data_IF_296452665856
#
_entry.id   IF_296452665856
#
_cell.length_a   1.000
_cell.length_b   1.000
_cell.length_c   1.000
_cell.angle_alpha   90.00
_cell.angle_beta   90.00
_cell.angle_gamma   90.00
#
_symmetry.space_group_name_H-M   'P 1'
#
loop_
_entity.id
_entity.type
_entity.pdbx_description
1 polymer ?
#
# COMPACT_ATOMS: atom_id res chain seq x y z
N UNK A 1 -19.18 10.68 -40.89
CA UNK A 1 -19.04 11.26 -39.37
C UNK A 1 -17.56 11.26 -38.72
N UNK A 2 -16.62 11.93 -39.14
CA UNK A 2 -15.17 11.37 -38.89
C UNK A 2 -14.77 11.25 -37.84
N UNK A 3 -14.60 10.12 -37.12
CA UNK A 3 -14.26 9.92 -35.91
C UNK A 3 -12.53 10.32 -35.78
N UNK A 4 -12.62 11.47 -34.88
CA UNK A 4 -11.43 12.09 -34.19
C UNK A 4 -10.73 10.73 -33.71
N UNK A 5 -9.72 9.98 -34.38
CA UNK A 5 -8.91 8.45 -33.64
C UNK A 5 -7.94 9.64 -33.53
N UNK A 6 -7.77 9.97 -32.11
CA UNK A 6 -6.40 10.25 -31.39
C UNK A 6 -5.83 9.21 -30.96
N UNK A 7 -4.46 9.25 -31.69
CA UNK A 7 -3.13 7.92 -31.43
C UNK A 7 -2.53 8.28 -30.44
N UNK A 8 -2.17 7.21 -29.54
CA UNK A 8 -1.83 7.25 -28.13
C UNK A 8 -0.02 7.15 -28.30
N UNK A 9 0.75 8.16 -27.77
CA UNK A 9 1.78 7.91 -27.10
C UNK A 9 2.15 6.38 -27.70
N UNK A 10 1.66 5.64 -26.72
CA UNK A 10 2.20 4.29 -26.60
C UNK A 10 1.90 2.90 -27.46
N UNK A 11 1.43 3.38 -28.41
CA UNK A 11 0.41 2.86 -29.60
C UNK A 11 1.70 3.18 -30.50
N UNK A 12 2.25 4.20 -30.73
CA UNK A 12 3.42 4.59 -31.68
C UNK A 12 4.84 4.31 -30.83
N UNK A 13 4.95 3.80 -29.67
CA UNK A 13 6.48 4.19 -29.32
C UNK A 13 7.10 2.54 -29.24
N UNK A 14 8.32 2.11 -29.80
CA UNK A 14 9.11 1.77 -29.51
C UNK A 14 9.66 0.72 -28.79
N UNK A 15 9.24 -0.50 -28.04
CA UNK A 15 9.74 -1.32 -26.75
C UNK A 15 11.11 -0.79 -26.45
N UNK A 16 11.81 -0.50 -27.55
CA UNK A 16 13.48 -0.98 -27.06
C UNK A 16 13.85 0.35 -27.26
N UNK A 17 13.60 1.36 -28.34
CA UNK A 17 14.17 2.87 -27.42
C UNK A 17 13.62 3.60 -26.75
N UNK A 18 12.33 3.22 -27.00
CA UNK A 18 10.95 3.91 -26.04
C UNK A 18 11.06 5.79 -26.85
N UNK A 19 10.95 5.37 -27.95
CA UNK A 19 10.70 6.35 -28.63
C UNK A 19 9.56 6.33 -29.95
N UNK A 20 9.14 7.30 -30.64
CA UNK A 20 8.11 7.06 -31.44
C UNK A 20 8.90 6.24 -32.40
N UNK A 21 7.99 4.72 -33.48
CA UNK A 21 8.55 3.79 -34.14
C UNK A 21 9.36 4.77 -35.20
N UNK A 22 10.48 4.66 -35.68
CA UNK A 22 11.25 4.77 -37.31
C UNK A 22 11.23 3.60 -37.79
N UNK A 23 10.62 3.34 -39.02
CA UNK A 23 10.99 2.26 -39.82
C UNK A 23 10.48 1.70 -39.31
N UNK A 24 9.57 1.10 -38.90
CA UNK A 24 8.75 -0.32 -37.48
C UNK A 24 8.91 -1.30 -38.89
N UNK A 25 9.28 -2.38 -38.30
CA UNK A 25 9.89 -3.59 -38.63
C UNK A 25 9.04 -4.49 -37.94
N UNK A 26 8.14 -5.70 -38.83
CA UNK A 26 7.19 -6.44 -38.31
C UNK A 26 7.91 -7.92 -37.82
N UNK A 27 8.20 -8.34 -36.89
CA UNK A 27 8.99 -9.67 -36.90
C UNK A 27 8.13 -10.72 -37.16
N UNK A 28 8.72 -12.01 -37.18
CA UNK A 28 7.68 -13.38 -37.35
C UNK A 28 6.72 -13.90 -36.08
N UNK A 29 7.25 -13.37 -34.85
CA UNK A 29 6.50 -13.31 -33.62
C UNK A 29 5.81 -12.44 -33.38
N UNK A 30 5.54 -11.68 -34.61
CA UNK A 30 4.25 -10.74 -34.45
C UNK A 30 4.52 -9.16 -33.80
N UNK A 31 5.81 -9.36 -33.11
CA UNK A 31 6.32 -7.87 -32.42
C UNK A 31 6.86 -6.98 -33.40
N UNK A 32 6.60 -5.70 -33.04
CA UNK A 32 7.16 -4.72 -34.23
C UNK A 32 8.16 -3.78 -33.06
N UNK A 33 9.21 -3.55 -33.83
CA UNK A 33 10.66 -2.93 -33.42
C UNK A 33 11.08 -1.42 -34.43
N UNK A 34 11.64 -0.29 -34.09
CA UNK A 34 12.40 0.27 -34.96
C UNK A 34 13.21 -0.91 -35.95
N UNK A 35 13.54 -0.12 -37.32
CA UNK A 35 15.13 -0.86 -38.01
C UNK A 35 16.09 -1.12 -37.22
N UNK A 36 16.57 0.14 -36.83
CA UNK A 36 18.05 0.58 -36.31
C UNK A 36 17.56 -0.10 -35.07
N UNK A 37 16.65 -0.32 -33.98
CA UNK A 37 16.86 -1.08 -33.23
C UNK A 37 17.20 -2.51 -32.97
N UNK A 38 16.52 -2.82 -34.01
CA UNK A 38 16.36 -4.53 -34.63
C UNK A 38 18.12 -4.71 -34.75
N UNK A 39 18.67 -3.84 -35.56
CA UNK A 39 19.91 -4.12 -36.09
C UNK A 39 20.97 -4.18 -35.13
N UNK A 40 20.39 -3.26 -34.36
CA UNK A 40 21.35 -3.05 -32.80
C UNK A 40 21.63 -4.14 -31.80
N UNK A 41 20.42 -5.33 -32.04
CA UNK A 41 20.41 -5.83 -31.15
C UNK A 41 20.82 -7.23 -32.13
N UNK A 42 21.05 -6.91 -33.40
CA UNK A 42 21.25 -8.40 -34.13
C UNK A 42 22.97 -8.03 -34.22
N UNK A 43 23.62 -7.18 -33.92
CA UNK A 43 24.86 -6.81 -33.79
C UNK A 43 25.91 -7.85 -33.08
N UNK A 44 25.31 -8.28 -32.19
CA UNK A 44 25.76 -9.04 -31.33
C UNK A 44 25.56 -10.90 -31.98
N UNK A 45 25.88 -10.81 -33.22
CA UNK A 45 25.96 -12.22 -33.45
C UNK A 45 24.28 -13.03 -33.54
N UNK A 46 23.42 -13.11 -32.71
CA UNK A 46 21.48 -13.51 -32.50
C UNK A 46 21.17 -12.90 -32.94
N UNK A 47 20.38 -13.32 -34.29
CA UNK A 47 19.24 -13.11 -34.51
C UNK A 47 17.96 -13.49 -33.91
N UNK A 48 17.19 -12.70 -32.86
CA UNK A 48 16.27 -12.98 -31.47
C UNK A 48 15.54 -11.43 -31.96
N UNK A 49 14.25 -12.07 -31.43
CA UNK A 49 13.28 -10.99 -31.04
C UNK A 49 13.78 -10.18 -29.30
N UNK A 50 13.69 -9.43 -29.98
CA UNK A 50 14.27 -8.28 -28.64
C UNK A 50 13.89 -8.38 -27.36
N UNK A 51 12.21 -8.53 -27.41
CA UNK A 51 10.96 -8.79 -26.78
C UNK A 51 10.52 -10.18 -26.09
N UNK A 52 10.51 -11.34 -26.85
CA UNK A 52 10.37 -12.49 -26.38
C UNK A 52 11.17 -13.53 -26.71
N UNK A 53 12.58 -13.20 -27.30
CA UNK A 53 13.36 -14.11 -27.61
C UNK A 53 13.98 -15.05 -28.49
N UNK A 54 12.56 -15.22 -29.15
CA UNK A 54 12.24 -16.16 -30.13
C UNK A 54 13.15 -15.78 -31.32
N UNK A 55 13.24 -17.46 -31.90
CA UNK A 55 14.85 -16.67 -32.91
C UNK A 55 14.16 -16.31 -34.47
N UNK A 56 14.86 -15.05 -35.25
CA UNK A 56 14.47 -15.20 -36.15
C UNK A 56 14.96 -15.45 -37.73
N UNK A 57 14.22 -16.47 -38.60
CA UNK A 57 14.77 -17.50 -39.15
C UNK A 57 15.87 -16.26 -40.35
N UNK A 58 16.95 -16.64 -40.46
CA UNK A 58 18.19 -16.04 -41.70
C UNK A 58 17.39 -16.41 -43.00
N UNK A 59 18.53 -15.37 -43.63
CA UNK A 59 18.16 -15.07 -44.78
C UNK A 59 16.81 -14.12 -45.03
N UNK A 60 16.03 -13.64 -44.19
CA UNK A 60 14.40 -12.96 -44.35
C UNK A 60 15.07 -11.19 -43.55
N UNK A 61 15.07 -10.61 -44.51
CA UNK A 61 14.70 -8.95 -43.53
C UNK A 61 13.04 -8.59 -43.26
N UNK A 62 13.10 -8.94 -41.84
CA UNK A 62 11.51 -8.69 -41.76
C UNK A 62 10.77 -7.50 -42.32
N UNK A 63 9.45 -7.10 -42.81
CA UNK A 63 9.39 -6.48 -43.78
C UNK A 63 9.04 -5.19 -42.93
N UNK A 64 8.70 -4.27 -43.29
CA UNK A 64 7.80 -2.79 -42.64
C UNK A 64 6.59 -3.05 -42.32
N UNK A 65 6.37 -2.99 -41.19
CA UNK A 65 4.86 -2.69 -40.91
C UNK A 65 4.29 -1.26 -41.32
N UNK A 66 3.82 -1.50 -42.16
CA UNK A 66 3.45 -0.44 -43.14
C UNK A 66 1.99 0.44 -41.90
N UNK A 67 0.96 -0.40 -41.71
CA UNK A 67 0.34 0.13 -40.90
C UNK A 67 0.42 0.82 -39.95
N UNK A 68 1.41 -0.06 -39.01
CA UNK A 68 2.26 1.12 -37.84
C UNK A 68 2.98 2.07 -38.08
N UNK A 69 3.80 2.30 -39.23
CA UNK A 69 3.94 2.99 -40.03
C UNK A 69 3.16 4.43 -40.14
N UNK A 70 2.02 4.14 -41.45
CA UNK A 70 1.36 5.58 -41.28
C UNK A 70 0.56 5.74 -40.27
N UNK A 71 0.72 4.95 -39.08
CA UNK A 71 -0.06 5.32 -37.47
C UNK A 71 0.64 6.68 -37.05
N UNK A 72 2.43 5.92 -37.04
CA UNK A 72 3.02 6.78 -36.73
C UNK A 72 3.56 8.14 -37.56
N UNK A 73 2.92 8.63 -38.88
CA UNK A 73 3.18 9.36 -39.27
C UNK A 73 2.15 10.29 -39.51
N UNK A 74 0.32 9.80 -38.93
CA UNK A 74 -0.41 10.57 -38.42
C UNK A 74 -0.52 11.22 -37.13
N UNK A 75 0.61 10.42 -36.40
CA UNK A 75 0.79 11.20 -34.90
C UNK A 75 1.54 12.32 -34.93
N UNK A 76 2.22 12.28 -36.20
CA UNK A 76 3.59 13.46 -36.52
C UNK A 76 2.68 14.62 -36.99
N UNK A 77 1.52 14.18 -37.79
CA UNK A 77 0.99 15.41 -38.47
C UNK A 77 -0.07 15.81 -37.75
N UNK A 78 -0.38 15.11 -36.53
CA UNK A 78 -1.34 16.01 -35.78
C UNK A 78 -0.49 16.83 -34.40
N UNK A 79 0.65 16.92 -35.22
CA UNK A 79 1.40 17.38 -34.12
C UNK A 79 2.09 18.98 -34.55
N UNK A 80 1.95 19.25 -36.18
CA UNK A 80 2.14 20.10 -37.00
C UNK A 80 0.80 21.33 -36.94
N UNK A 81 -0.43 20.34 -36.51
CA UNK A 81 -1.47 21.43 -36.90
C UNK A 81 -2.09 21.80 -35.54
N UNK A 82 -1.70 21.28 -34.34
CA UNK A 82 -1.88 21.66 -32.91
C UNK A 82 -1.29 23.12 -32.87
N UNK A 83 -1.79 24.40 -32.79
CA UNK A 83 -1.91 25.91 -32.50
C UNK A 83 -0.95 25.83 -30.78
N UNK A 84 0.29 24.70 -30.58
CA UNK A 84 0.65 25.55 -29.48
C UNK A 84 1.82 26.70 -29.53
N UNK A 85 1.96 27.58 -28.87
CA UNK A 85 3.06 28.51 -28.57
C UNK A 85 4.54 28.00 -29.81
N UNK A 86 4.90 28.03 -30.43
CA UNK A 86 5.74 27.55 -31.41
C UNK A 86 7.76 27.76 -30.67
N UNK A 87 7.77 27.22 -29.84
CA UNK A 87 9.40 27.35 -29.53
C UNK A 87 9.87 27.09 -29.94
N UNK A 88 10.70 27.83 -30.32
CA UNK A 88 12.16 27.73 -31.14
C UNK A 88 13.32 27.80 -30.86
N UNK A 89 14.62 26.65 -31.29
CA UNK A 89 15.42 26.97 -30.98
C UNK A 89 16.01 28.39 -30.90
N UNK A 90 16.77 28.74 -30.04
CA UNK A 90 17.42 30.07 -29.69
C UNK A 90 18.80 29.85 -30.56
N UNK A 91 19.25 28.57 -31.40
CA UNK A 91 20.49 28.65 -31.86
C UNK A 91 20.35 28.45 -33.45
N UNK A 92 19.16 27.74 -33.81
CA UNK A 92 19.06 26.89 -35.12
C UNK A 92 17.77 27.37 -35.90
N UNK A 93 16.94 28.16 -35.09
CA UNK A 93 15.65 29.10 -35.30
C UNK A 93 14.42 27.72 -36.25
N UNK A 94 14.94 26.62 -35.33
CA UNK A 94 13.74 25.34 -35.49
C UNK A 94 13.30 25.20 -34.38
N UNK A 95 12.10 24.62 -34.79
CA UNK A 95 11.17 23.80 -33.45
C UNK A 95 11.52 23.28 -32.75
N UNK A 96 11.38 23.11 -31.15
CA UNK A 96 11.94 22.09 -30.75
C UNK A 96 10.64 21.23 -30.26
N UNK A 97 11.29 19.77 -31.41
CA UNK A 97 10.43 18.52 -31.30
C UNK A 97 10.96 17.87 -30.49
N UNK A 98 12.35 17.57 -30.15
CA UNK A 98 13.31 16.18 -29.69
C UNK A 98 13.36 16.56 -27.69
N UNK A 99 13.63 16.53 -27.22
CA UNK A 99 14.15 16.17 -25.61
C UNK A 99 15.04 15.16 -25.85
N UNK A 100 16.54 15.89 -24.86
CA UNK A 100 17.92 15.57 -24.22
C UNK A 100 17.68 14.86 -23.05
N UNK A 101 17.80 13.37 -23.26
CA UNK A 101 17.02 12.68 -22.16
C UNK A 101 18.49 12.88 -21.01
N UNK A 102 20.03 13.55 -21.12
CA UNK A 102 21.41 13.79 -20.60
C UNK A 102 21.26 15.14 -19.90
N UNK A 103 20.85 15.93 -20.54
CA UNK A 103 21.07 17.41 -20.71
C UNK A 103 19.16 17.79 -20.17
N UNK A 104 18.46 16.99 -19.84
CA UNK A 104 17.20 17.19 -19.57
C UNK A 104 16.48 18.59 -19.78
N UNK A 105 16.84 19.07 -21.40
CA UNK A 105 15.97 19.82 -21.97
C UNK A 105 15.55 19.78 -23.58
N UNK A 106 14.51 20.64 -24.05
CA UNK A 106 13.87 20.45 -25.65
C UNK A 106 14.98 21.09 -26.14
N UNK A 107 15.46 20.27 -27.89
CA UNK A 107 16.30 20.52 -28.68
C UNK A 107 15.48 20.51 -29.89
N UNK A 108 15.82 21.12 -31.02
CA UNK A 108 15.83 20.91 -32.20
C UNK A 108 16.38 19.47 -33.17
N UNK A 109 15.96 19.09 -34.03
CA UNK A 109 16.46 18.13 -35.06
C UNK A 109 17.78 18.12 -35.45
N UNK A 110 18.32 20.38 -35.48
CA UNK A 110 20.07 20.37 -35.53
C UNK A 110 20.70 20.33 -34.89
N UNK A 111 20.40 20.40 -33.74
CA UNK A 111 20.90 20.62 -32.48
C UNK A 111 21.44 18.87 -31.87
N UNK A 112 20.63 17.59 -32.80
CA UNK A 112 21.28 16.19 -32.60
C UNK A 112 22.28 16.06 -32.95
N UNK A 113 23.04 16.27 -34.42
CA UNK A 113 24.24 16.06 -34.40
C UNK A 113 24.94 17.35 -34.34
N UNK A 114 24.93 17.95 -34.44
CA UNK A 114 25.93 19.36 -33.79
C UNK A 114 26.53 19.76 -32.52
N UNK A 115 25.76 19.09 -31.53
CA UNK A 115 25.76 19.40 -29.99
C UNK A 115 25.29 18.32 -29.00
N UNK A 116 24.58 16.98 -29.46
CA UNK A 116 24.04 15.85 -28.95
C UNK A 116 24.16 14.74 -29.39
N UNK A 117 25.38 14.75 -30.07
CA UNK A 117 25.80 13.30 -30.88
C UNK A 117 25.76 12.17 -30.32
N UNK A 118 26.40 12.09 -29.27
CA UNK A 118 26.38 11.07 -27.92
C UNK A 118 25.02 11.10 -27.22
N UNK A 119 24.14 12.16 -27.09
CA UNK A 119 23.14 11.95 -26.11
C UNK A 119 21.73 11.19 -26.48
N UNK A 120 20.94 10.99 -25.78
CA UNK A 120 20.23 9.60 -25.96
C UNK A 120 18.80 10.85 -26.02
N UNK A 121 18.28 11.18 -27.23
CA UNK A 121 17.47 11.78 -27.65
C UNK A 121 16.04 11.15 -27.53
N UNK A 122 14.85 11.73 -27.64
CA UNK A 122 13.29 11.58 -28.12
C UNK A 122 12.56 12.39 -27.93
N UNK A 123 11.19 11.85 -28.68
CA UNK A 123 10.29 13.18 -29.31
C UNK A 123 9.85 13.24 -28.16
N UNK A 124 9.78 15.19 -28.01
CA UNK A 124 9.04 15.72 -26.78
C UNK A 124 7.67 15.30 -26.45
N UNK A 125 6.97 14.39 -27.17
CA UNK A 125 5.39 14.38 -26.64
C UNK A 125 5.81 12.73 -26.01
N UNK A 126 6.84 12.11 -26.31
CA UNK A 126 7.14 10.43 -25.62
C UNK A 126 7.59 10.92 -24.44
N UNK A 127 8.57 12.26 -24.30
CA UNK A 127 9.17 12.79 -22.96
C UNK A 127 7.94 13.15 -22.34
N UNK A 128 6.90 14.00 -22.38
CA UNK A 128 5.81 14.96 -22.06
C UNK A 128 4.97 13.45 -21.41
N UNK A 129 4.91 12.26 -22.03
CA UNK A 129 4.40 11.53 -21.82
C UNK A 129 5.19 10.54 -20.78
N UNK A 130 5.76 10.48 -20.87
CA UNK A 130 6.77 9.68 -19.90
C UNK A 130 6.71 10.61 -18.36
N UNK A 131 6.94 11.60 -18.61
CA UNK A 131 6.78 12.40 -17.18
C UNK A 131 5.56 12.29 -16.73
N UNK A 132 4.62 12.71 -17.36
CA UNK A 132 3.01 12.52 -16.80
C UNK A 132 2.78 11.34 -16.64
N UNK A 133 3.40 9.82 -16.62
CA UNK A 133 2.88 8.51 -16.47
C UNK A 133 4.04 8.34 -15.30
N UNK A 134 5.36 8.89 -14.86
CA UNK A 134 5.86 8.84 -13.79
C UNK A 134 5.38 9.65 -12.59
N UNK A 135 4.79 10.44 -13.06
CA UNK A 135 3.98 11.57 -11.87
C UNK A 135 3.08 10.49 -11.22
N UNK A 136 1.78 10.24 -12.35
CA UNK A 136 0.98 9.41 -12.42
C UNK A 136 0.77 7.74 -11.38
N UNK A 137 2.32 7.37 -11.28
CA UNK A 137 2.78 6.04 -11.00
C UNK A 137 3.39 6.63 -9.27
N UNK A 138 4.19 7.51 -9.25
CA UNK A 138 4.43 7.85 -8.10
C UNK A 138 3.33 8.38 -7.04
N UNK A 139 1.78 9.08 -7.45
CA UNK A 139 0.96 9.51 -6.93
C UNK A 139 0.10 8.11 -6.56
N UNK A 140 0.31 7.19 -7.29
CA UNK A 140 0.02 6.06 -6.71
C UNK A 140 0.49 5.35 -6.03
N UNK A 141 2.06 5.22 -6.24
CA UNK A 141 2.70 4.49 -4.99
C UNK A 141 2.64 5.17 -3.49
N UNK A 142 2.66 6.55 -3.65
CA UNK A 142 2.23 7.41 -2.31
C UNK A 142 1.19 7.33 -1.59
N UNK A 143 -0.40 7.35 -2.16
CA UNK A 143 -1.50 6.63 -2.18
C UNK A 143 -1.58 5.29 -1.35
N UNK A 144 -1.09 3.56 -2.08
CA UNK A 144 -0.72 2.95 -1.28
C UNK A 144 -0.30 2.90 -0.56
N UNK A 145 1.19 3.35 -0.37
CA UNK A 145 1.91 3.26 1.10
C UNK A 145 1.07 4.37 2.34
N UNK A 146 0.06 5.05 1.76
CA UNK A 146 -0.27 5.62 2.97
C UNK A 146 -1.90 5.07 3.28
N UNK A 147 -2.39 4.19 2.01
CA UNK A 147 -3.49 2.93 2.80
C UNK A 147 -2.74 2.25 3.75
N UNK A 148 -1.75 1.84 3.42
CA UNK A 148 -1.13 0.49 4.18
C UNK A 148 -1.04 0.94 5.76
N UNK A 149 -0.20 2.25 6.07
CA UNK A 149 -0.40 2.90 7.35
C UNK A 149 -1.72 2.87 8.26
N UNK A 150 -2.83 3.63 7.08
CA UNK A 150 -3.89 4.17 7.68
C UNK A 150 -4.76 2.48 8.05
N UNK A 151 -4.38 1.13 7.52
CA UNK A 151 -4.90 -0.21 7.49
C UNK A 151 -4.31 -0.35 8.64
N UNK A 152 -3.04 -0.30 9.62
CA UNK A 152 -1.78 -0.18 10.98
C UNK A 152 -2.66 0.17 11.57
N UNK A 153 -2.92 1.39 11.66
CA UNK A 153 -3.75 2.16 12.41
C UNK A 153 -4.97 1.99 13.01
N UNK A 154 -5.69 1.60 11.95
CA UNK A 154 -7.02 0.89 12.18
C UNK A 154 -6.82 -0.29 12.97
N UNK A 155 -6.12 -0.84 12.87
CA UNK A 155 -6.08 -2.34 13.35
C UNK A 155 -5.38 -2.47 14.83
N UNK A 156 -4.75 -1.52 14.90
CA UNK A 156 -4.09 -1.27 16.22
C UNK A 156 -5.04 -0.50 17.20
N UNK A 157 -5.69 0.32 16.45
CA UNK A 157 -7.23 0.52 17.63
C UNK A 157 -8.30 -0.01 17.87
N UNK A 158 -8.42 -1.25 16.72
CA UNK A 158 -9.41 -2.01 17.13
C UNK A 158 -9.03 -2.99 18.15
N UNK A 159 -7.67 -3.73 17.74
CA UNK A 159 -7.09 -4.59 18.58
C UNK A 159 -6.93 -3.98 20.13
N UNK A 160 -6.58 -2.71 20.43
CA UNK A 160 -7.26 -1.88 22.21
C UNK A 160 -8.34 -1.57 22.28
N UNK A 161 -9.37 -1.47 21.31
CA UNK A 161 -10.50 -1.03 22.04
C UNK A 161 -11.34 -2.20 22.49
N UNK A 162 -10.85 -3.23 21.61
CA UNK A 162 -11.68 -5.03 22.23
C UNK A 162 -10.85 -5.47 23.24
N UNK A 163 -9.35 -5.45 23.65
CA UNK A 163 -8.78 -5.68 24.91
C UNK A 163 -9.45 -4.73 25.99
N UNK A 164 -9.87 -3.48 25.33
CA UNK A 164 -10.54 -2.71 26.99
C UNK A 164 -11.74 -3.16 27.09
N UNK A 165 -12.77 -3.82 25.66
CA UNK A 165 -13.56 -3.72 26.37
C UNK A 165 -13.80 -5.49 26.87
N UNK A 166 -13.27 -6.40 26.34
CA UNK A 166 -12.77 -7.45 26.81
C UNK A 166 -12.18 -7.23 28.62
N UNK A 167 -11.57 -6.70 28.84
CA UNK A 167 -11.15 -6.45 30.12
C UNK A 167 -12.46 -5.86 31.06
N UNK A 168 -13.50 -4.65 30.38
CA UNK A 168 -14.94 -4.45 30.72
C UNK A 168 -15.64 -5.33 31.46
N UNK A 169 -15.86 -6.43 30.35
CA UNK A 169 -16.66 -7.48 30.60
C UNK A 169 -16.00 -8.39 31.86
N UNK A 170 -15.11 -8.59 31.96
CA UNK A 170 -14.27 -9.66 32.51
C UNK A 170 -14.21 -8.63 34.11
N UNK A 171 -14.12 -7.25 34.34
CA UNK A 171 -14.29 -7.10 35.54
C UNK A 171 -16.07 -6.82 35.66
N UNK A 172 -16.93 -6.26 34.90
CA UNK A 172 -18.28 -6.53 35.24
C UNK A 172 -18.58 -8.05 35.59
N UNK A 173 -18.40 -8.93 35.22
CA UNK A 173 -18.18 -10.18 35.62
C UNK A 173 -17.93 -10.85 37.25
N UNK A 174 -16.37 -10.03 37.55
CA UNK A 174 -15.88 -10.32 38.57
C UNK A 174 -17.19 -9.53 39.67
N UNK A 175 -17.26 -8.44 39.39
CA UNK A 175 -18.46 -7.78 40.39
C UNK A 175 -19.50 -8.18 40.35
N UNK A 176 -20.42 -8.62 39.65
CA UNK A 176 -21.52 -9.35 39.85
C UNK A 176 -21.40 -10.10 40.54
N UNK A 177 -20.27 -11.42 40.26
CA UNK A 177 -20.27 -12.57 41.37
C UNK A 177 -19.49 -12.09 42.57
N UNK A 178 -19.08 -11.23 43.25
CA UNK A 178 -18.93 -10.31 44.42
C UNK A 178 -20.03 -10.13 45.08
N UNK A 179 -21.31 -9.56 44.60
CA UNK A 179 -22.30 -8.90 44.71
C UNK A 179 -23.20 -10.14 45.20
N UNK A 180 -22.88 -11.38 44.18
CA UNK A 180 -23.65 -12.62 44.64
C UNK A 180 -23.17 -13.39 45.60
N UNK A 181 -22.15 -12.91 46.10
CA UNK A 181 -21.54 -14.00 47.21
C UNK A 181 -22.04 -12.98 48.64
N UNK A 182 -21.96 -11.44 48.16
CA UNK A 182 -22.54 -11.22 49.48
C UNK A 182 -24.18 -10.91 49.66
N UNK A 183 -25.01 -11.30 48.67
CA UNK A 183 -26.76 -11.45 48.32
C UNK A 183 -26.93 -12.63 49.31
N UNK A 184 -25.77 -13.76 48.76
CA UNK A 184 -26.00 -14.94 49.56
C UNK A 184 -25.85 -15.06 51.23
N UNK A 185 -24.30 -14.08 51.43
CA UNK A 185 -24.52 -14.08 52.88
C UNK A 185 -25.47 -13.49 53.81
N UNK A 186 -25.88 -12.34 53.07
CA UNK A 186 -27.15 -11.90 53.48
C UNK A 186 -28.47 -12.58 53.89
N UNK A 187 -28.26 -13.57 53.13
CA UNK A 187 -29.43 -14.19 53.45
C UNK A 187 -29.35 -15.53 54.56
N UNK A 188 -27.92 -16.13 54.43
CA UNK A 188 -27.53 -16.82 55.31
C UNK A 188 -27.83 -16.40 56.85
N UNK A 189 -27.29 -15.17 56.79
CA UNK A 189 -27.48 -14.39 58.29
C UNK A 189 -28.52 -14.01 58.41
N UNK A 190 -29.69 -13.77 57.52
CA UNK A 190 -31.22 -13.23 57.54
C UNK A 190 -31.63 -15.04 58.41
N UNK A 191 -31.20 -16.18 58.03
CA UNK A 191 -32.06 -16.75 58.22
C UNK A 191 -31.15 -17.45 59.60
N UNK A 192 -30.15 -17.09 59.77
CA UNK A 192 -29.88 -17.73 61.37
C UNK A 192 -30.14 -16.67 61.98
N UNK A 193 -30.62 -15.16 62.26
CA UNK A 193 -31.06 -14.25 62.88
C UNK A 193 -32.57 -14.82 63.38
N UNK A 194 -33.87 -14.96 62.20
CA UNK A 194 -34.86 -15.72 62.21
C UNK A 194 -34.69 -17.15 62.92
N UNK A 195 -33.57 -17.98 63.29
CA UNK A 195 -33.83 -19.21 63.68
C UNK A 195 -33.91 -18.77 65.08
N UNK A 196 -32.68 -18.12 65.34
CA UNK A 196 -32.50 -17.98 66.96
C UNK A 196 -33.75 -16.63 67.35
N UNK A 197 -34.32 -16.17 66.82
CA UNK A 197 -35.66 -15.98 67.39
C UNK A 197 -36.54 -16.64 67.58
N UNK A 198 -37.02 -17.74 66.72
CA UNK A 198 -37.98 -18.72 66.43
C UNK A 198 -36.88 -19.44 68.45
N UNK A 199 -35.79 -19.62 68.52
CA UNK A 199 -35.50 -20.45 69.37
C UNK A 199 -35.65 -19.63 70.90
N UNK A 200 -35.53 -18.11 70.56
CA UNK A 200 -36.22 -17.38 71.77
C UNK A 200 -37.49 -17.17 72.26
N UNK A 201 -38.52 -17.52 71.21
CA UNK A 201 -40.04 -17.75 71.65
C UNK A 201 -40.67 -18.79 72.62
N UNK A 202 -39.64 -19.72 72.60
CA UNK A 202 -39.57 -21.16 73.28
C UNK A 202 -39.41 -20.81 74.73
N UNK A 203 -40.57 -21.73 74.82
CA UNK A 203 -40.85 -22.05 76.41
C UNK A 203 -39.55 -21.91 77.66
N UNK A 204 -39.15 -21.63 78.61
CA UNK A 204 -37.89 -21.65 78.96
C UNK A 204 -37.16 -22.38 79.27
N UNK A 205 -37.80 -23.90 79.58
CA UNK A 205 -37.36 -24.97 79.71
C UNK A 205 -36.19 -25.46 78.84
N UNK A 206 -37.39 -25.10 77.60
CA UNK A 206 -36.88 -25.79 76.17
C UNK A 206 -35.54 -24.85 75.45
N UNK A 207 -35.86 -23.85 75.75
CA UNK A 207 -34.71 -22.76 75.48
C UNK A 207 -33.33 -23.26 76.13
N UNK A 208 -33.47 -23.12 77.17
CA UNK A 208 -32.01 -23.38 78.37
C UNK A 208 -31.38 -25.04 78.11
N UNK A 209 -32.20 -25.81 77.43
CA UNK A 209 -31.60 -27.24 77.21
C UNK A 209 -30.70 -26.81 75.59
N UNK A 210 -31.42 -25.77 75.00
CA UNK A 210 -30.66 -25.60 73.76
C UNK A 210 -29.61 -24.45 73.18
N UNK A 211 -29.71 -23.41 74.71
CA UNK A 211 -28.82 -22.53 74.46
C UNK A 211 -27.54 -22.44 73.97
N UNK A 212 -26.51 -23.34 74.48
CA UNK A 212 -25.58 -23.49 74.07
C UNK A 212 -25.24 -23.99 72.66
N UNK A 213 -26.11 -24.63 71.80
CA UNK A 213 -26.31 -24.89 70.44
C UNK A 213 -26.60 -23.37 69.85
N UNK A 214 -27.43 -22.64 70.09
CA UNK A 214 -27.85 -21.41 69.58
C UNK A 214 -26.98 -20.20 69.79
N UNK A 215 -25.78 -20.35 71.48
CA UNK A 215 -25.15 -19.47 71.58
C UNK A 215 -23.71 -19.93 70.25
N UNK A 216 -23.09 -20.80 69.87
CA UNK A 216 -22.37 -21.52 69.37
C UNK A 216 -22.56 -20.99 67.20
N UNK A 217 -24.59 -20.58 67.12
CA UNK A 217 -24.50 -20.17 65.71
C UNK A 217 -24.76 -19.01 65.96
N UNK A 218 -25.05 -18.08 66.71
CA UNK A 218 -24.85 -16.51 66.37
C UNK A 218 -23.08 -16.16 67.21
N UNK A 219 -22.25 -17.12 67.23
CA UNK A 219 -20.97 -16.38 66.57
C UNK A 219 -20.83 -16.73 65.20
N UNK A 220 -21.02 -15.24 64.64
CA UNK A 220 -20.77 -15.40 63.29
C UNK A 220 -19.74 -14.42 63.02
N UNK A 221 -18.63 -14.19 62.39
CA UNK A 221 -17.72 -13.27 61.49
C UNK A 221 -17.71 -13.39 60.26
N UNK A 222 -18.94 -11.55 59.72
CA UNK A 222 -18.77 -11.36 58.84
C UNK A 222 -17.41 -10.70 58.09
N UNK A 223 -16.46 -11.34 56.94
CA UNK A 223 -15.67 -10.46 56.73
C UNK A 223 -16.24 -9.75 55.42
N UNK A 224 -15.42 -7.89 55.46
CA UNK A 224 -15.61 -7.33 54.67
C UNK A 224 -14.91 -7.78 53.10
N UNK A 225 -16.19 -7.58 51.87
CA UNK A 225 -15.68 -7.80 50.95
C UNK A 225 -14.68 -7.25 50.39
N UNK A 226 -13.84 -8.03 49.82
CA UNK A 226 -12.67 -7.31 48.83
C UNK A 226 -13.34 -6.94 47.59
N UNK A 227 -13.28 -5.62 46.94
CA UNK A 227 -13.78 -5.26 45.85
C UNK A 227 -12.27 -4.29 44.70
N UNK A 228 -11.07 -5.43 45.53
CA UNK A 228 -9.81 -4.71 44.66
C UNK A 228 -10.06 -5.71 43.10
N UNK A 229 -9.49 -4.89 42.05
CA UNK A 229 -9.40 -5.56 40.97
C UNK A 229 -10.76 -5.79 40.16
N UNK A 230 -11.97 -4.43 40.63
CA UNK A 230 -13.38 -4.49 40.19
C UNK A 230 -13.20 -3.07 39.14
N UNK A 231 -11.88 -2.46 39.61
CA UNK A 231 -12.45 -0.71 37.53
C UNK A 231 -11.25 -1.77 36.68
N UNK A 232 -11.49 -0.68 35.68
CA UNK A 232 -10.32 -1.16 34.53
C UNK A 232 -8.76 -0.53 35.10
N UNK A 233 -8.20 -1.46 34.33
CA UNK A 233 -6.33 -0.71 34.44
C UNK A 233 -5.84 0.56 32.63
N UNK A 234 -7.22 1.66 33.05
CA UNK A 234 -6.40 2.33 32.22
C UNK A 234 -5.38 3.01 31.75
N UNK A 235 -4.03 2.99 33.04
CA UNK A 235 -3.13 3.10 32.28
C UNK A 235 -2.26 1.61 31.24
N UNK A 236 -2.76 0.41 31.85
CA UNK A 236 -2.42 -0.52 30.82
C UNK A 236 -2.60 0.06 29.57
N UNK A 237 -3.91 0.19 29.17
CA UNK A 237 -4.76 0.87 27.65
C UNK A 237 -3.54 1.92 27.01
N UNK A 238 -3.79 3.42 27.65
CA UNK A 238 -2.67 4.54 27.29
C UNK A 238 -1.71 4.70 27.66
N UNK A 239 -1.18 3.87 29.06
CA UNK A 239 0.11 4.40 29.69
C UNK A 239 1.52 4.95 28.74
N UNK A 240 1.45 3.85 27.28
CA UNK A 240 2.46 4.40 26.44
C UNK A 240 1.91 4.46 24.95
N UNK A 241 0.59 4.20 24.55
CA UNK A 241 0.00 4.29 24.11
C UNK A 241 0.40 4.78 22.14
N UNK A 242 0.88 6.25 22.40
CA UNK A 242 1.61 6.68 21.17
C UNK A 242 2.83 6.25 20.76
N UNK A 243 3.88 6.04 21.94
CA UNK A 243 5.32 5.31 21.51
C UNK A 243 5.11 4.01 21.13
N UNK A 244 3.75 3.14 21.30
CA UNK A 244 4.27 1.27 21.03
C UNK A 244 3.34 1.62 19.54
N UNK A 245 2.85 2.63 19.13
CA UNK A 245 2.40 2.84 17.92
C UNK A 245 3.24 2.64 16.98
N UNK A 246 4.29 4.33 17.72
CA UNK A 246 5.11 4.43 16.70
C UNK A 246 6.32 3.47 16.47
N UNK A 247 6.56 2.81 17.71
CA UNK A 247 7.75 2.00 17.82
C UNK A 247 7.44 0.62 16.69
N UNK A 248 6.29 -0.22 16.47
CA UNK A 248 5.34 -1.16 15.96
C UNK A 248 5.73 -0.52 13.86
N UNK A 249 5.35 0.67 14.12
CA UNK A 249 5.32 1.46 12.28
C UNK A 249 6.62 1.65 11.61
N UNK A 250 7.42 1.58 13.03
CA UNK A 250 8.89 2.09 12.33
C UNK A 250 8.90 0.42 12.24
N UNK A 251 8.94 -0.69 12.98
CA UNK A 251 9.35 -1.79 12.11
C UNK A 251 8.61 -2.27 11.24
N UNK A 252 7.32 -1.97 10.50
CA UNK A 252 6.55 -1.74 9.20
C UNK A 252 7.72 -1.42 8.20
N UNK A 253 7.92 -0.01 8.64
CA UNK A 253 8.47 0.77 7.38
C UNK A 253 9.82 0.38 6.75
N UNK A 254 10.60 -0.16 7.98
CA UNK A 254 11.90 -1.11 7.31
C UNK A 254 11.83 -2.46 7.03
N UNK A 255 10.64 -3.27 7.95
CA UNK A 255 10.57 -4.30 6.24
C UNK A 255 9.65 -3.98 5.13
N UNK A 256 9.34 -2.91 4.92
CA UNK A 256 8.49 -2.47 3.35
C UNK A 256 9.65 -1.83 2.68
N UNK A 257 10.62 -0.86 3.19
CA UNK A 257 11.91 -0.74 2.51
C UNK A 257 12.76 -2.09 2.05
N UNK A 258 12.91 -3.05 2.77
CA UNK A 258 13.83 -4.22 2.43
C UNK A 258 12.80 -4.89 1.10
N UNK A 259 11.97 -4.86 1.48
CA UNK A 259 11.21 -5.74 0.25
C UNK A 259 11.01 -4.90 -0.80
N UNK A 260 10.77 -3.24 -1.35
CA UNK A 260 10.68 -2.69 -1.96
C UNK A 260 12.49 -2.63 -2.93
N UNK A 261 13.43 -2.86 -1.96
CA UNK A 261 14.91 -3.01 -2.16
C UNK A 261 15.00 -4.58 -2.99
N UNK A 262 14.62 -5.37 -2.48
CA UNK A 262 14.53 -6.46 -2.78
C UNK A 262 13.77 -7.02 -4.43
N UNK A 263 12.73 -6.11 -4.00
CA UNK A 263 11.94 -6.15 -6.00
C UNK A 263 12.49 -4.91 -6.69
N UNK A 264 12.97 -3.97 -6.41
CA UNK A 264 14.26 -3.36 -7.17
C UNK A 264 15.64 -4.56 -7.50
N UNK A 265 16.59 -5.20 -6.30
CA UNK A 265 16.63 -6.25 -7.39
C UNK A 265 16.42 -7.08 -8.38
N UNK A 266 15.51 -7.69 -8.35
CA UNK A 266 14.84 -8.55 -9.26
C UNK A 266 14.44 -7.99 -10.52
N UNK A 267 14.21 -6.26 -10.51
CA UNK A 267 13.96 -6.04 -12.16
C UNK A 267 14.86 -5.82 -12.65
N UNK A 268 14.30 -5.84 -14.41
CA UNK A 268 15.51 -5.96 -14.86
C UNK A 268 16.48 -4.60 -15.22
N UNK A 269 18.04 -4.84 -15.66
CA UNK A 269 18.36 -3.65 -15.30
C UNK A 269 17.88 -2.09 -15.76
N UNK A 270 16.71 -2.77 -16.78
CA UNK A 270 16.40 -1.22 -17.82
C UNK A 270 15.40 -0.39 -17.53
N UNK A 271 15.00 -0.99 -15.78
CA UNK A 271 14.34 0.13 -14.76
C UNK A 271 15.18 0.82 -13.56
N UNK A 272 16.41 0.63 -13.44
CA UNK A 272 17.03 1.28 -12.31
C UNK A 272 17.54 2.35 -13.06
N UNK A 273 17.34 3.26 -14.16
CA UNK A 273 17.96 4.83 -14.69
C UNK A 273 17.24 6.05 -14.58
N UNK A 274 16.18 5.68 -13.56
CA UNK A 274 15.22 6.40 -13.41
C UNK A 274 14.66 6.54 -11.83
N UNK A 275 15.52 5.96 -11.51
CA UNK A 275 15.18 6.35 -9.66
C UNK A 275 16.23 7.24 -9.29
#
# INVERSE_FOLDING_TARGET
MATNFTVSVDEVSCPVCRDVFTYPVLLPCSHSVCKDCLQQCWRAGCRKCPLCRRVCPPGTEPPVNLALKNLCERFHQEQEAGGDAETLCSLHGEKLKLFCLVDKQPICADCVPNLHDLHKCCHLKVAVHDHKSHVRHTETQIKEDFLELHQFLHDEEAGRIAALRAEGVKRSLNLNRKMDDVAQKMEALSATIKAIEQEMDKHDVQFLQSYNKTMKQAQCTVQTPDFSGVLINVAKHLGNLKFQVCQKMAGMAKYIFNLKEEALKILPARVKVIV
#
